data_IF_364110544800
#
_entry.id   IF_364110544800
#
_cell.length_a   1.000
_cell.length_b   1.000
_cell.length_c   1.000
_cell.angle_alpha   90.00
_cell.angle_beta   90.00
_cell.angle_gamma   90.00
#
_symmetry.space_group_name_H-M   'P 1'
#
loop_
_entity.id
_entity.type
_entity.pdbx_description
1 polymer ?
#
# COMPACT_ATOMS: atom_id res chain seq x y z
N UNK A 1 15.44 35.36 -5.30
CA UNK A 1 15.99 34.18 -5.35
C UNK A 1 15.63 33.28 -6.34
N UNK A 2 16.58 32.82 -7.11
CA UNK A 2 16.33 31.69 -8.45
C UNK A 2 15.42 30.11 -7.84
N UNK A 3 15.07 29.80 -8.05
CA UNK A 3 14.10 28.31 -7.64
C UNK A 3 15.42 27.63 -8.52
N UNK A 4 16.07 27.32 -7.65
CA UNK A 4 17.32 26.20 -7.92
C UNK A 4 16.38 25.32 -8.49
N UNK A 5 16.02 24.52 -9.54
CA UNK A 5 15.22 23.31 -9.84
C UNK A 5 15.86 21.87 -9.43
N UNK A 6 15.23 21.29 -8.67
CA UNK A 6 16.15 20.32 -8.06
C UNK A 6 16.45 19.22 -9.27
N UNK A 7 17.90 18.49 -9.13
CA UNK A 7 18.11 17.64 -10.38
C UNK A 7 16.85 16.38 -10.48
N UNK A 8 16.52 16.05 -12.11
CA UNK A 8 15.53 14.78 -11.47
C UNK A 8 15.97 13.93 -12.12
N UNK A 9 15.65 12.52 -11.72
CA UNK A 9 15.58 11.16 -11.23
C UNK A 9 15.99 10.59 -12.62
N UNK A 10 17.11 9.89 -13.06
CA UNK A 10 17.33 9.42 -14.46
C UNK A 10 16.42 7.90 -14.73
N UNK A 11 15.32 7.92 -15.67
CA UNK A 11 15.05 6.83 -15.89
C UNK A 11 15.54 6.02 -16.22
N UNK A 12 15.67 4.43 -15.78
CA UNK A 12 16.70 3.41 -16.25
C UNK A 12 16.24 2.42 -16.74
N UNK A 13 14.37 2.33 -16.45
CA UNK A 13 13.39 1.28 -16.67
C UNK A 13 12.53 2.13 -17.72
N UNK A 14 13.58 2.54 -18.77
CA UNK A 14 12.28 2.93 -20.30
C UNK A 14 12.00 2.19 -20.68
N UNK A 15 12.76 1.12 -21.46
CA UNK A 15 11.93 0.07 -21.79
C UNK A 15 11.17 -1.09 -21.00
N UNK A 16 10.04 -1.07 -21.70
CA UNK A 16 9.09 -2.10 -21.21
C UNK A 16 9.59 -3.64 -20.95
N UNK A 17 9.51 -4.25 -19.95
CA UNK A 17 9.96 -4.90 -19.68
C UNK A 17 8.55 -6.49 -19.78
N UNK A 18 9.46 -7.89 -19.96
CA UNK A 18 7.74 -8.84 -19.31
C UNK A 18 7.90 -9.38 -18.17
N UNK A 19 8.56 -8.53 -16.86
CA UNK A 19 8.06 -8.66 -16.02
C UNK A 19 7.45 -7.66 -15.54
N UNK A 20 7.35 -5.87 -15.97
CA UNK A 20 6.73 -5.17 -16.01
C UNK A 20 5.57 -5.35 -16.71
N UNK A 21 5.37 -5.90 -17.73
CA UNK A 21 3.74 -6.32 -18.08
C UNK A 21 3.50 -7.43 -17.28
N UNK A 22 3.84 -8.30 -16.63
CA UNK A 22 3.15 -9.15 -16.07
C UNK A 22 3.02 -9.05 -14.58
N UNK A 23 3.58 -7.83 -13.95
CA UNK A 23 3.33 -6.77 -12.92
C UNK A 23 1.65 -6.10 -13.10
N UNK A 24 1.88 -5.45 -14.24
CA UNK A 24 0.68 -4.49 -14.36
C UNK A 24 -0.70 -5.30 -15.08
N UNK A 25 -0.63 -6.41 -15.47
CA UNK A 25 -1.91 -7.81 -15.79
C UNK A 25 -2.07 -8.05 -14.66
N UNK A 26 -1.43 -8.34 -13.30
CA UNK A 26 -1.80 -8.82 -12.12
C UNK A 26 -2.33 -7.26 -11.25
N UNK A 27 -1.83 -6.28 -11.27
CA UNK A 27 -2.29 -4.95 -10.71
C UNK A 27 -3.62 -4.81 -11.38
N UNK A 28 -3.88 -5.17 -12.53
CA UNK A 28 -5.13 -4.93 -13.66
C UNK A 28 -6.13 -6.01 -13.11
N UNK A 29 -5.97 -6.87 -12.66
CA UNK A 29 -6.47 -8.43 -12.56
C UNK A 29 -6.89 -8.20 -10.93
N UNK A 30 -5.95 -7.63 -10.21
CA UNK A 30 -6.40 -7.62 -8.28
C UNK A 30 -7.50 -6.52 -8.62
N UNK A 31 -7.11 -5.99 -9.04
CA UNK A 31 -8.52 -4.53 -9.23
C UNK A 31 -9.96 -4.84 -10.19
N UNK A 32 -9.75 -5.35 -11.08
CA UNK A 32 -10.90 -6.45 -11.73
C UNK A 32 -11.89 -7.48 -11.00
N UNK A 33 -10.84 -8.19 -10.14
CA UNK A 33 -11.56 -9.23 -9.27
C UNK A 33 -12.31 -8.40 -8.03
N UNK A 34 -11.50 -7.31 -7.65
CA UNK A 34 -12.04 -6.07 -6.52
C UNK A 34 -13.09 -5.43 -6.80
N UNK A 35 -13.68 -5.39 -8.37
CA UNK A 35 -14.96 -4.70 -8.59
C UNK A 35 -15.90 -5.90 -8.84
N UNK A 36 -15.86 -7.36 -9.66
CA UNK A 36 -16.64 -8.33 -10.32
C UNK A 36 -16.82 -9.10 -9.29
N UNK A 37 -16.24 -9.14 -7.76
CA UNK A 37 -16.39 -9.58 -6.39
C UNK A 37 -17.29 -9.19 -5.40
N UNK A 38 -18.48 -8.29 -6.31
CA UNK A 38 -19.45 -7.86 -5.35
C UNK A 38 -20.61 -8.46 -5.84
N UNK A 39 -21.42 -9.30 -4.95
CA UNK A 39 -22.74 -9.61 -5.22
C UNK A 39 -23.66 -9.89 -6.27
N UNK A 40 -24.42 -10.44 -5.97
CA UNK A 40 -25.52 -11.05 -7.68
C UNK A 40 -26.16 -9.31 -8.18
N UNK A 41 -26.19 -9.80 -9.24
CA UNK A 41 -26.53 -8.19 -10.13
C UNK A 41 -27.91 -7.61 -9.52
N UNK A 42 -28.18 -6.71 -9.51
CA UNK A 42 -29.24 -5.99 -8.49
C UNK A 42 -30.86 -6.34 -9.68
N UNK A 43 -31.88 -6.79 -9.15
CA UNK A 43 -32.94 -7.16 -9.98
C UNK A 43 -33.90 -5.64 -9.57
N UNK A 44 -33.78 -5.24 -8.72
CA UNK A 44 -34.73 -4.18 -8.76
C UNK A 44 -34.27 -2.69 -7.96
N UNK A 45 -34.99 -1.78 -7.75
CA UNK A 45 -34.23 -0.26 -7.97
C UNK A 45 -33.56 -0.45 -6.00
N UNK A 46 -34.48 -1.06 -5.47
CA UNK A 46 -33.76 -1.05 -4.04
C UNK A 46 -32.30 -1.86 -4.01
N UNK A 47 -32.27 -2.51 -4.45
CA UNK A 47 -31.07 -3.89 -4.51
C UNK A 47 -30.24 -2.67 -5.35
N UNK A 48 -30.42 -2.33 -6.29
CA UNK A 48 -29.24 -0.97 -7.05
C UNK A 48 -29.05 -0.03 -6.18
N UNK A 49 -29.80 0.63 -5.30
CA UNK A 49 -29.71 1.70 -4.84
C UNK A 49 -28.50 0.85 -3.13
N UNK A 50 -28.63 0.14 -2.72
CA UNK A 50 -27.63 -0.72 -1.76
C UNK A 50 -26.32 -1.08 -2.64
N UNK A 51 -26.04 -1.66 -3.67
CA UNK A 51 -24.94 -1.77 -4.63
C UNK A 51 -24.30 -0.64 -4.67
N UNK A 52 -24.46 0.82 -5.33
CA UNK A 52 -24.30 1.92 -5.20
C UNK A 52 -23.55 2.44 -4.27
N UNK A 53 -24.39 1.96 -3.02
CA UNK A 53 -24.04 2.82 -1.63
C UNK A 53 -22.54 1.86 -0.89
N UNK A 54 -21.76 0.77 -1.98
CA UNK A 54 -20.87 0.46 -1.66
C UNK A 54 -19.51 0.59 -2.51
N UNK A 55 -20.35 1.74 -3.49
CA UNK A 55 -19.23 2.32 -4.60
C UNK A 55 -17.93 3.10 -3.64
N UNK A 56 -18.23 3.69 -2.25
CA UNK A 56 -16.97 4.04 -1.40
C UNK A 56 -16.22 3.34 -1.20
N UNK A 57 -16.41 2.42 -0.58
CA UNK A 57 -15.91 1.20 -0.28
C UNK A 57 -14.91 0.48 -0.90
N UNK A 58 -14.98 0.36 -2.20
CA UNK A 58 -14.63 -0.14 -3.84
C UNK A 58 -13.64 1.19 -3.82
N UNK A 59 -13.98 2.43 -3.51
CA UNK A 59 -12.93 3.50 -4.31
C UNK A 59 -11.88 4.00 -3.22
N UNK A 60 -12.21 3.65 -2.12
CA UNK A 60 -10.94 3.38 -1.07
C UNK A 60 -10.11 2.35 -1.05
N UNK A 61 -10.63 1.01 -1.21
CA UNK A 61 -9.79 -0.58 -2.23
C UNK A 61 -8.80 0.02 -2.94
N UNK A 62 -10.04 0.93 -4.23
CA UNK A 62 -8.81 0.85 -5.61
C UNK A 62 -7.80 1.77 -5.05
N UNK A 63 -7.89 2.84 -4.51
CA UNK A 63 -7.04 3.70 -4.10
C UNK A 63 -5.73 3.09 -3.79
N UNK A 64 -6.11 2.25 -2.48
CA UNK A 64 -5.09 1.71 -1.93
C UNK A 64 -4.49 0.55 -2.87
N UNK A 65 -4.95 -0.20 -3.90
CA UNK A 65 -4.41 -1.16 -4.60
C UNK A 65 -2.69 -0.05 -5.92
N UNK A 66 -3.87 0.78 -6.07
CA UNK A 66 -3.00 2.08 -7.01
C UNK A 66 -2.19 2.61 -6.10
N UNK A 67 -1.78 2.23 -5.26
CA UNK A 67 -1.17 2.99 -4.21
C UNK A 67 0.16 2.43 -4.45
N UNK A 68 0.27 0.96 -4.24
CA UNK A 68 1.17 -0.09 -4.54
C UNK A 68 1.60 -0.09 -5.71
N UNK A 69 0.15 0.27 -6.55
CA UNK A 69 0.75 -0.15 -8.23
C UNK A 69 2.01 0.97 -8.52
N UNK A 70 1.63 1.97 -8.62
CA UNK A 70 1.95 3.32 -8.37
C UNK A 70 3.59 3.44 -7.64
N UNK A 71 3.50 2.97 -6.41
CA UNK A 71 4.68 2.54 -5.89
C UNK A 71 6.07 1.79 -6.28
N UNK A 72 5.60 0.35 -6.83
CA UNK A 72 6.23 -0.03 -7.66
C UNK A 72 6.45 0.41 -9.09
N UNK A 73 5.84 0.90 -9.64
CA UNK A 73 5.87 1.19 -11.12
C UNK A 73 6.99 2.64 -11.03
N UNK A 74 6.90 2.96 -9.55
CA UNK A 74 8.03 4.23 -9.76
C UNK A 74 9.40 3.30 -9.85
N UNK A 75 9.64 2.79 -8.36
CA UNK A 75 10.75 1.58 -8.43
C UNK A 75 11.54 1.20 -9.61
N UNK A 76 10.30 0.70 -10.59
CA UNK A 76 10.53 -0.19 -11.71
C UNK A 76 11.20 0.88 -12.99
N UNK A 77 10.81 1.98 -13.01
CA UNK A 77 11.17 2.85 -13.83
C UNK A 77 12.81 3.26 -13.14
N UNK A 78 12.71 4.22 -12.06
CA UNK A 78 13.73 4.22 -11.56
C UNK A 78 15.23 3.39 -11.68
N UNK A 79 14.72 2.16 -11.66
CA UNK A 79 15.89 1.49 -11.67
C UNK A 79 16.45 0.38 -12.58
N UNK A 80 14.95 0.05 -13.40
CA UNK A 80 15.03 -1.06 -14.49
C UNK A 80 16.19 -2.12 -13.88
N UNK A 81 15.69 -3.19 -13.07
CA UNK A 81 15.99 -3.87 -12.25
C UNK A 81 15.41 -5.09 -12.49
N UNK A 82 16.12 -6.24 -13.27
CA UNK A 82 15.32 -7.63 -13.37
C UNK A 82 16.49 -8.68 -12.96
N UNK A 83 17.26 -8.43 -11.94
CA UNK A 83 18.02 -9.19 -11.26
C UNK A 83 17.03 -10.47 -10.44
N UNK A 84 17.86 -11.91 -10.23
CA UNK A 84 16.94 -12.43 -9.34
C UNK A 84 16.29 -12.04 -8.14
N UNK A 85 16.57 -11.56 -7.79
CA UNK A 85 16.11 -10.58 -6.15
C UNK A 85 15.11 -9.58 -6.25
N UNK A 86 15.09 -9.04 -7.22
CA UNK A 86 14.33 -8.10 -7.97
C UNK A 86 12.86 -8.54 -8.75
N UNK A 87 13.14 -9.84 -9.17
CA UNK A 87 12.05 -10.81 -9.82
C UNK A 87 11.36 -11.09 -8.50
N UNK A 88 11.84 -12.25 -7.79
CA UNK A 88 10.89 -12.80 -6.43
C UNK A 88 10.39 -11.70 -5.60
N UNK A 89 11.03 -10.53 -5.16
CA UNK A 89 10.47 -9.76 -4.32
C UNK A 89 8.93 -9.14 -4.97
N UNK A 90 9.53 -8.74 -6.04
CA UNK A 90 8.19 -8.43 -6.85
C UNK A 90 7.09 -9.23 -7.31
N UNK A 91 7.25 -10.48 -7.16
CA UNK A 91 6.22 -11.89 -7.03
C UNK A 91 6.18 -11.86 -5.90
N UNK A 92 6.93 -11.63 -4.37
CA UNK A 92 5.92 -11.86 -3.89
C UNK A 92 5.18 -10.38 -3.28
N UNK A 93 5.22 -9.29 -3.68
CA UNK A 93 4.60 -8.57 -3.70
C UNK A 93 3.38 -8.78 -4.64
N UNK A 94 3.33 -9.14 -5.51
CA UNK A 94 1.89 -9.99 -5.93
C UNK A 94 1.13 -10.60 -5.67
N UNK A 95 1.43 -11.83 -5.00
CA UNK A 95 1.25 -12.58 -4.28
C UNK A 95 0.46 -12.12 -3.20
N UNK A 96 0.80 -11.24 -2.31
CA UNK A 96 0.93 -10.66 -1.23
C UNK A 96 -0.46 -9.71 -1.44
N UNK A 97 -0.39 -8.94 -2.36
CA UNK A 97 -1.39 -8.35 -3.01
C UNK A 97 -2.91 -9.21 -3.00
N UNK A 98 -2.57 -10.38 -4.15
CA UNK A 98 -3.71 -11.02 -4.64
C UNK A 98 -4.55 -11.64 -3.25
N UNK A 99 -3.85 -11.76 -2.56
CA UNK A 99 -4.89 -12.42 -0.98
C UNK A 99 -5.21 -11.06 -0.21
N UNK A 100 -4.51 -9.69 -0.46
CA UNK A 100 -4.94 -8.72 0.49
C UNK A 100 -5.75 -7.96 -0.12
N UNK A 101 -6.45 -7.76 -1.49
CA UNK A 101 -7.25 -7.14 -2.36
C UNK A 101 -9.09 -7.42 -1.84
N UNK A 102 -9.38 -8.91 -1.80
CA UNK A 102 -10.56 -9.00 -0.97
C UNK A 102 -10.81 -8.55 0.18
N UNK A 103 -10.24 -8.74 1.11
CA UNK A 103 -10.07 -8.50 2.60
C UNK A 103 -10.00 -7.04 2.83
N UNK A 104 -9.28 -5.94 1.73
CA UNK A 104 -9.06 -4.89 1.79
C UNK A 104 -10.34 -3.91 2.16
N UNK A 105 -11.36 -4.34 0.92
CA UNK A 105 -12.65 -4.22 0.39
C UNK A 105 -13.52 -4.09 1.57
N UNK A 106 -13.34 -5.48 2.78
CA UNK A 106 -14.32 -5.88 3.69
C UNK A 106 -14.19 -4.87 4.82
N UNK A 107 -12.60 -4.58 5.03
CA UNK A 107 -12.57 -3.57 6.21
C UNK A 107 -13.02 -2.33 6.13
N UNK A 108 -12.60 -1.59 4.40
CA UNK A 108 -13.42 -0.59 4.46
C UNK A 108 -14.80 -0.43 4.09
N UNK A 109 -15.73 -1.09 3.69
CA UNK A 109 -16.70 -1.43 4.03
C UNK A 109 -17.16 -1.32 5.62
N UNK A 110 -16.71 -1.88 6.38
CA UNK A 110 -16.91 -1.77 8.11
C UNK A 110 -16.44 -1.05 8.29
N UNK A 111 -15.35 0.07 8.03
CA UNK A 111 -14.91 1.40 8.47
C UNK A 111 -15.97 1.91 8.53
N UNK A 112 -16.35 2.50 6.50
CA UNK A 112 -17.52 3.75 6.47
C UNK A 112 -18.75 3.29 7.36
N UNK A 113 -19.32 1.78 7.32
CA UNK A 113 -20.49 1.93 7.94
C UNK A 113 -20.35 2.31 9.23
N UNK A 114 -19.44 1.73 10.78
CA UNK A 114 -19.15 2.85 11.33
C UNK A 114 -18.62 4.08 11.58
N UNK A 115 -18.44 4.91 10.71
CA UNK A 115 -17.95 6.26 10.56
C UNK A 115 -19.42 7.11 10.19
N UNK A 116 -20.09 6.09 9.31
CA UNK A 116 -21.44 6.91 9.16
C UNK A 116 -23.04 6.28 9.24
N UNK A 117 -22.61 5.45 10.73
CA UNK A 117 -23.58 5.48 11.90
C UNK A 117 -24.58 4.23 10.73
N UNK A 118 -24.23 3.61 10.52
CA UNK A 118 -24.98 2.16 9.40
C UNK A 118 -25.33 2.64 8.25
N UNK A 119 -24.97 4.46 7.64
CA UNK A 119 -25.66 4.84 6.26
C UNK A 119 -25.26 4.08 5.27
N UNK A 120 -23.42 3.98 5.10
CA UNK A 120 -23.33 2.64 4.06
C UNK A 120 -23.04 1.32 4.78
N UNK A 121 -23.72 0.28 3.69
CA UNK A 121 -23.96 -0.59 4.15
C UNK A 121 -22.11 -1.45 4.95
N UNK A 122 -22.45 -2.72 5.48
CA UNK A 122 -21.00 -3.68 5.83
C UNK A 122 -21.60 -4.67 4.99
N UNK A 123 -20.38 -5.11 4.19
CA UNK A 123 -20.31 -6.46 3.50
C UNK A 123 -19.68 -7.25 4.71
N UNK A 124 -19.23 -6.96 5.31
CA UNK A 124 -19.06 -7.91 6.82
C UNK A 124 -19.56 -7.15 7.48
N UNK A 125 -19.93 -8.64 8.35
CA UNK A 125 -20.60 -8.74 9.39
C UNK A 125 -19.67 -8.74 10.59
N UNK A 126 -19.83 -7.98 11.35
CA UNK A 126 -18.81 -8.24 12.85
C UNK A 126 -19.41 -8.70 13.84
N UNK A 127 -19.83 -10.10 14.06
CA UNK A 127 -20.97 -10.19 15.17
C UNK A 127 -20.22 -10.04 16.82
N UNK A 128 -19.18 -10.11 16.70
CA UNK A 128 -17.94 -10.28 17.51
C UNK A 128 -17.23 -9.06 17.98
N UNK A 129 -16.58 -9.00 18.98
CA UNK A 129 -15.57 -7.84 19.27
C UNK A 129 -13.91 -8.46 18.47
N UNK A 130 -13.96 -9.98 18.72
CA UNK A 130 -12.77 -10.56 18.59
C UNK A 130 -12.28 -10.31 17.47
N UNK A 131 -13.39 -10.95 16.46
CA UNK A 131 -13.59 -11.09 14.94
C UNK A 131 -12.61 -9.76 14.25
N UNK A 132 -13.08 -8.26 15.15
CA UNK A 132 -12.42 -7.30 14.45
C UNK A 132 -11.29 -7.21 15.29
N UNK A 133 -10.71 -7.78 15.64
CA UNK A 133 -8.95 -7.87 16.40
C UNK A 133 -8.16 -8.85 15.25
N UNK A 134 -8.92 -10.02 15.42
CA UNK A 134 -8.10 -11.00 14.07
C UNK A 134 -7.96 -10.34 13.06
N UNK A 135 -9.21 -9.94 12.59
CA UNK A 135 -9.23 -8.52 10.93
C UNK A 135 -7.56 -8.17 11.15
N UNK A 136 -7.55 -6.86 12.30
CA UNK A 136 -6.60 -5.98 12.38
C UNK A 136 -5.02 -6.77 12.37
N UNK A 137 -5.30 -7.92 13.05
CA UNK A 137 -4.18 -8.59 12.70
C UNK A 137 -3.67 -9.27 11.58
N UNK A 138 -4.95 -10.02 10.74
CA UNK A 138 -4.92 -10.25 9.30
C UNK A 138 -4.14 -9.34 8.45
N UNK A 139 -4.62 -8.31 8.40
CA UNK A 139 -4.22 -7.38 7.42
C UNK A 139 -3.03 -6.16 8.09
N UNK A 140 -2.92 -5.96 9.21
CA UNK A 140 -1.35 -5.63 9.72
C UNK A 140 -0.49 -6.67 9.17
N UNK A 141 -0.26 -7.74 9.02
CA UNK A 141 0.56 -8.33 8.92
C UNK A 141 0.59 -8.04 6.97
N UNK A 142 -0.70 -8.21 6.40
CA UNK A 142 -0.55 -8.09 4.94
C UNK A 142 0.30 -6.90 4.35
N UNK A 143 0.08 -5.85 4.95
CA UNK A 143 0.09 -4.32 5.64
C UNK A 143 1.71 -3.89 5.07
N UNK A 144 1.96 -5.04 6.47
CA UNK A 144 3.56 -5.00 6.53
C UNK A 144 4.58 -5.56 5.69
N UNK A 145 3.58 -6.72 5.76
CA UNK A 145 4.56 -7.62 4.01
C UNK A 145 4.62 -6.76 2.57
N UNK A 146 3.19 -6.56 2.53
CA UNK A 146 3.35 -5.36 1.04
C UNK A 146 4.27 -4.41 1.14
N UNK A 147 4.35 -3.52 2.13
CA UNK A 147 5.13 -2.14 2.60
C UNK A 147 6.63 -3.06 2.63
N UNK A 148 6.63 -3.91 3.63
CA UNK A 148 8.40 -4.00 3.64
C UNK A 148 8.95 -4.98 2.63
N UNK A 149 8.20 -5.62 1.26
CA UNK A 149 8.57 -6.03 0.18
C UNK A 149 9.00 -4.73 -1.13
N UNK A 150 8.15 -3.66 -0.83
CA UNK A 150 8.48 -2.52 -1.38
C UNK A 150 9.80 -1.95 -0.69
N UNK A 151 10.22 -1.43 1.13
CA UNK A 151 10.79 -1.41 1.27
C UNK A 151 12.24 -2.08 0.94
N UNK A 152 12.02 -3.45 1.10
CA UNK A 152 13.51 -4.34 0.38
C UNK A 152 13.81 -4.06 -0.96
N UNK A 153 12.62 -3.77 -2.20
CA UNK A 153 13.12 -3.04 -3.71
C UNK A 153 13.98 -2.08 -3.69
N UNK A 154 13.84 -1.19 -2.76
CA UNK A 154 14.28 -0.02 -2.55
C UNK A 154 15.36 -0.08 -2.20
N UNK A 155 15.97 -1.07 -0.86
CA UNK A 155 16.95 -1.00 -0.57
C UNK A 155 17.87 -2.28 -1.25
N UNK A 156 17.42 -3.00 -1.74
CA UNK A 156 18.26 -3.73 -3.03
C UNK A 156 18.84 -2.79 -4.11
N UNK A 157 18.04 -2.13 -4.56
CA UNK A 157 18.13 -0.82 -5.74
C UNK A 157 19.30 -0.31 -4.76
N UNK A 158 19.30 0.79 -3.78
CA UNK A 158 20.25 1.42 -3.39
C UNK A 158 21.75 0.63 -2.88
N UNK A 159 21.74 -0.71 -2.47
CA UNK A 159 22.98 -1.61 -2.63
C UNK A 159 23.63 -1.98 -3.82
N UNK A 160 23.17 -1.05 -4.93
CA UNK A 160 23.51 -1.36 -6.66
C UNK A 160 23.87 -0.42 -7.11
N UNK A 161 24.09 1.25 -5.97
CA UNK A 161 24.00 2.45 -6.41
C UNK A 161 25.28 2.33 -7.05
N UNK A 162 26.33 2.28 -6.86
CA UNK A 162 27.68 1.86 -7.45
C UNK A 162 27.35 1.71 -9.11
N UNK A 163 26.70 0.43 -9.53
CA UNK A 163 26.18 -0.34 -10.66
C UNK A 163 25.40 0.94 -11.19
N UNK A 164 24.50 1.46 -11.13
CA UNK A 164 23.50 1.90 -11.16
C UNK A 164 23.77 3.57 -11.28
N UNK A 165 25.12 3.70 -11.45
CA UNK A 165 25.47 4.80 -11.34
C UNK A 165 25.14 6.43 -10.22
N UNK A 166 24.13 6.24 -9.27
CA UNK A 166 23.45 7.09 -8.94
C UNK A 166 24.07 8.21 -8.39
N UNK A 167 23.42 9.25 -8.47
CA UNK A 167 23.93 10.72 -8.49
C UNK A 167 23.51 11.06 -7.11
N UNK A 168 23.95 11.90 -6.05
CA UNK A 168 24.36 12.46 -5.02
C UNK A 168 22.28 12.35 -4.53
N UNK A 169 21.47 12.95 -5.67
CA UNK A 169 20.48 13.49 -5.31
C UNK A 169 19.70 12.31 -5.68
N UNK A 170 19.92 11.45 -6.72
CA UNK A 170 19.22 10.12 -6.81
C UNK A 170 19.20 8.90 -5.26
N UNK A 171 20.74 8.80 -4.50
CA UNK A 171 20.65 8.19 -3.61
C UNK A 171 19.81 8.75 -2.00
N UNK A 172 19.69 9.97 -2.30
CA UNK A 172 18.93 10.93 -1.27
C UNK A 172 17.72 10.67 -1.34
N UNK A 173 17.12 10.70 -2.52
CA UNK A 173 15.82 10.08 -2.95
C UNK A 173 15.34 9.09 -2.56
N UNK A 174 16.33 7.99 -3.00
CA UNK A 174 16.21 6.62 -2.73
C UNK A 174 16.22 6.41 -1.40
N UNK A 175 17.28 6.81 -0.59
CA UNK A 175 16.85 6.68 0.69
C UNK A 175 15.19 7.21 1.21
N UNK A 176 14.84 8.30 0.81
CA UNK A 176 13.73 8.63 1.52
C UNK A 176 12.49 7.83 1.15
N UNK A 177 12.38 7.14 0.01
CA UNK A 177 11.69 6.04 -0.53
C UNK A 177 11.67 4.68 0.40
N UNK A 178 12.92 4.04 0.79
CA UNK A 178 13.37 3.38 1.93
C UNK A 178 12.88 3.66 2.95
N UNK A 179 12.54 4.53 3.24
CA UNK A 179 12.17 5.23 4.86
C UNK A 179 10.93 5.20 4.90
N UNK A 180 9.97 5.96 3.95
CA UNK A 180 9.09 5.77 3.80
C UNK A 180 8.03 4.60 3.87
N UNK A 181 8.84 3.83 3.07
CA UNK A 181 7.79 2.18 2.90
C UNK A 181 8.17 1.71 4.08
N UNK A 182 9.98 1.87 4.70
CA UNK A 182 9.58 0.90 6.33
C UNK A 182 9.15 1.56 7.34
N UNK A 183 8.74 2.59 7.58
CA UNK A 183 8.25 3.68 8.31
C UNK A 183 6.15 2.93 8.17
N UNK A 184 5.61 3.07 6.58
CA UNK A 184 4.42 2.26 6.77
C UNK A 184 4.31 1.12 7.16
N UNK A 185 5.70 0.27 6.53
CA UNK A 185 5.74 -1.40 7.01
C UNK A 185 5.68 -1.73 8.84
N UNK A 186 6.60 -1.21 9.60
CA UNK A 186 6.49 -0.43 10.41
C UNK A 186 5.00 -0.50 11.41
N UNK A 187 4.53 0.63 10.94
CA UNK A 187 2.72 0.87 11.65
C UNK A 187 2.03 -0.38 11.50
N UNK A 188 2.34 -1.27 10.19
CA UNK A 188 1.46 -2.21 9.88
C UNK A 188 1.90 -3.57 10.69
N UNK A 189 3.12 -3.57 11.17
CA UNK A 189 3.52 -4.44 12.29
C UNK A 189 3.30 -4.11 13.57
N UNK A 190 3.41 -3.16 14.37
CA UNK A 190 3.05 -2.39 15.34
C UNK A 190 1.48 -2.49 15.65
N UNK A 191 0.77 -2.49 14.26
CA UNK A 191 -1.13 -2.95 14.65
C UNK A 191 -1.19 -3.92 14.74
N UNK A 192 -0.35 -4.87 13.96
CA UNK A 192 -0.84 -6.29 14.42
C UNK A 192 -0.24 -6.61 15.98
N UNK A 193 0.56 -6.46 15.98
CA UNK A 193 1.09 -6.61 17.55
C UNK A 193 0.70 -6.44 19.00
N UNK A 194 -0.29 -4.94 18.56
CA UNK A 194 -0.76 -4.42 19.36
C UNK A 194 -2.55 -5.09 19.73
N UNK A 195 -2.72 -5.49 17.99
CA UNK A 195 -4.04 -6.11 18.33
C UNK A 195 -3.82 -7.81 18.91
N UNK A 196 -2.70 -8.29 18.80
CA UNK A 196 -2.09 -9.56 19.25
C UNK A 196 -2.17 -9.87 20.99
N UNK A 197 -1.51 -8.53 21.56
CA UNK A 197 -1.02 -8.70 22.77
C UNK A 197 -1.76 -8.16 23.56
N UNK A 198 -2.61 -7.24 23.15
CA UNK A 198 -3.24 -6.59 24.23
C UNK A 198 -4.66 -7.24 24.54
N UNK A 199 -5.53 -6.76 25.59
CA UNK A 199 -6.95 -7.40 25.53
C UNK A 199 -7.86 -7.14 24.88
N UNK A 200 -8.96 -7.92 24.33
CA UNK A 200 -9.72 -7.84 22.94
C UNK A 200 -10.28 -5.94 23.12
N UNK A 201 -10.65 -5.79 24.48
CA UNK A 201 -11.22 -4.13 24.33
C UNK A 201 -10.37 -3.33 24.25
N UNK A 202 -9.06 -3.77 24.25
CA UNK A 202 -7.74 -2.44 23.68
C UNK A 202 -7.72 -2.60 22.49
N UNK A 203 -7.63 -3.86 22.02
CA UNK A 203 -7.09 -4.25 20.74
C UNK A 203 -7.94 -3.86 19.77
N UNK A 204 -9.23 -3.58 19.59
CA UNK A 204 -10.13 -2.47 18.92
C UNK A 204 -9.09 -1.05 18.24
N UNK A 205 -8.43 -0.46 19.61
CA UNK A 205 -7.70 0.66 19.15
C UNK A 205 -6.33 0.27 18.09
N UNK A 206 -6.47 -0.75 17.62
CA UNK A 206 -5.56 -1.18 16.41
C UNK A 206 -5.28 -0.10 15.32
N UNK A 207 -7.23 0.05 14.85
CA UNK A 207 -6.47 0.50 13.46
C UNK A 207 -6.22 1.82 13.37
N UNK A 208 -6.16 2.99 14.72
CA UNK A 208 -5.28 3.92 14.56
C UNK A 208 -4.16 4.48 15.02
N UNK A 209 -3.17 2.85 14.65
CA UNK A 209 -1.75 3.35 14.55
C UNK A 209 -1.57 3.74 13.12
N UNK A 210 -2.42 3.04 12.21
CA UNK A 210 -2.56 3.64 10.60
C UNK A 210 -3.06 5.47 10.26
N UNK A 211 -3.39 5.58 11.37
CA UNK A 211 -3.48 7.41 11.47
C UNK A 211 -2.21 8.05 11.94
N UNK A 212 -1.30 7.35 12.18
CA UNK A 212 0.31 7.63 12.93
C UNK A 212 0.94 7.82 11.74
N UNK A 213 0.40 7.19 10.08
CA UNK A 213 1.33 7.58 8.71
C UNK A 213 0.85 8.65 8.69
N UNK A 214 -0.12 9.48 8.76
CA UNK A 214 -0.47 11.36 8.71
C UNK A 214 0.60 12.19 8.82
N UNK A 215 1.46 11.83 10.06
CA UNK A 215 2.15 12.30 10.48
C UNK A 215 4.05 11.93 10.84
N UNK A 216 4.13 10.62 9.99
CA UNK A 216 5.34 10.22 10.07
C UNK A 216 5.57 10.11 8.63
N UNK A 217 4.35 10.34 7.50
CA UNK A 217 5.15 10.10 6.60
C UNK A 217 5.59 11.92 6.06
N UNK A 218 5.25 12.94 6.09
CA UNK A 218 5.30 14.28 6.08
C UNK A 218 6.59 14.23 6.67
N UNK A 219 6.64 14.19 8.05
CA UNK A 219 8.27 14.03 9.02
C UNK A 219 9.70 13.26 8.06
N UNK A 220 9.26 12.11 7.78
CA UNK A 220 10.73 11.66 6.65
C UNK A 220 10.68 12.25 5.20
N UNK A 221 9.10 13.01 4.84
CA UNK A 221 9.16 13.55 3.87
C UNK A 221 10.32 15.07 3.83
N UNK A 222 10.12 15.91 5.27
CA UNK A 222 10.04 17.26 5.45
C UNK A 222 11.99 16.71 6.00
N UNK A 223 12.67 15.85 6.61
CA UNK A 223 14.00 15.33 6.92
C UNK A 223 14.56 14.98 5.70
N UNK A 224 14.53 14.23 4.76
CA UNK A 224 15.25 14.18 3.52
C UNK A 224 15.06 15.30 2.40
N UNK A 225 14.08 15.96 2.44
CA UNK A 225 13.85 17.41 1.65
C UNK A 225 15.00 18.68 2.28
N UNK A 226 14.81 18.50 3.24
CA UNK A 226 16.65 19.22 4.30
C UNK A 226 17.90 18.34 3.60
N UNK A 227 17.48 17.57 4.06
CA UNK A 227 18.77 17.10 3.06
C UNK A 227 19.25 17.02 1.90
N UNK A 228 18.13 17.15 0.83
CA UNK A 228 18.41 17.59 -0.45
C UNK A 228 19.02 18.77 -0.65
N UNK A 229 18.36 20.16 0.20
CA UNK A 229 18.95 21.18 0.05
C UNK A 229 20.22 21.63 0.47
N UNK A 230 21.06 20.90 1.37
CA UNK A 230 22.67 20.75 1.46
C UNK A 230 23.41 20.28 0.28
N UNK A 231 22.77 19.88 -0.89
CA UNK A 231 23.60 19.24 -2.31
C UNK A 231 23.51 20.75 -2.88
#
# INVERSE_FOLDING_TARGET
MQEQKLPQFTIRGAATTRLETFIDAAFAFAITMLVISVGTIPKNYPELILAVKNVPSFALSFAGITWFWLGHRQWSRWFGLEDRKSIILTLILIFVMLVYVYPLRLIFSAMLSWMSANYFPSEFVISEIFELTDLFVFYGIGFFALCGTEAMLYRHAYSKRQQLQLNAYEQIRTQSEIYQWSVASLTGLSSAMFALLMPINMGVFSGFFYSTLAISMPFVSIFFWKKLKKL
#
